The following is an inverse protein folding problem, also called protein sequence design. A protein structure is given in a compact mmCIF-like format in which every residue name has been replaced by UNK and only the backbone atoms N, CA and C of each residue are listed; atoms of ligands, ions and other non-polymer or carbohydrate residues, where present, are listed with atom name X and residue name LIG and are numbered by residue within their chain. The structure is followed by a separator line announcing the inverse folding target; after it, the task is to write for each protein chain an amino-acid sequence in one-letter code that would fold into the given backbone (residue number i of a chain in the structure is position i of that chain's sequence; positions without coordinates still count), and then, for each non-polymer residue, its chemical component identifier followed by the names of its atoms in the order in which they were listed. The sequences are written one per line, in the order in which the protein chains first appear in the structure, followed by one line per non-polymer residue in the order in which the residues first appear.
data_IF_925625456145
#
_entry.id   IF_925625456145
#
_cell.length_a   1.000
_cell.length_b   1.000
_cell.length_c   1.000
_cell.angle_alpha   90.00
_cell.angle_beta   90.00
_cell.angle_gamma   90.00
#
_symmetry.space_group_name_H-M   'P 1'
#
loop_
_entity.id
_entity.type
_entity.pdbx_description
1 polymer ?
#
# COMPACT_ATOMS: atom_id res chain seq x y z
N UNK A 1 36.67 -8.08 51.08
CA UNK A 1 35.53 -9.15 50.97
C UNK A 1 34.08 -8.01 51.61
N UNK A 2 33.17 -8.50 50.40
CA UNK A 2 32.07 -7.62 50.93
C UNK A 2 30.34 -7.98 49.76
N UNK A 3 30.05 -8.99 49.39
CA UNK A 3 29.32 -9.28 48.26
C UNK A 3 27.86 -8.57 48.80
N UNK A 4 27.40 -7.72 47.56
CA UNK A 4 26.52 -7.40 47.57
C UNK A 4 25.66 -7.45 46.27
N UNK A 5 25.01 -8.54 45.67
CA UNK A 5 24.10 -9.05 44.74
C UNK A 5 22.94 -8.21 44.76
N UNK A 6 22.20 -8.30 43.83
CA UNK A 6 20.41 -8.07 43.76
C UNK A 6 19.96 -6.83 43.55
N UNK A 7 19.27 -5.84 42.05
CA UNK A 7 18.17 -6.44 41.62
C UNK A 7 18.32 -6.11 40.35
N UNK A 8 17.53 -6.48 39.30
CA UNK A 8 17.38 -6.19 37.73
C UNK A 8 15.52 -5.52 38.33
N UNK A 9 15.46 -4.37 37.62
CA UNK A 9 14.09 -4.08 37.52
C UNK A 9 14.12 -3.17 36.40
N UNK A 10 13.41 -3.52 35.19
CA UNK A 10 13.40 -3.16 34.12
C UNK A 10 12.18 -1.57 33.81
N UNK A 11 12.24 -0.68 33.58
CA UNK A 11 11.35 0.07 33.10
C UNK A 11 11.80 1.38 31.83
N UNK A 12 11.22 0.35 30.76
CA UNK A 12 11.84 0.56 29.49
C UNK A 12 10.04 1.20 28.78
N UNK A 13 9.58 2.69 29.20
CA UNK A 13 8.36 3.05 28.69
C UNK A 13 8.67 4.40 28.31
N UNK A 14 8.31 5.51 27.45
CA UNK A 14 7.88 4.86 26.26
C UNK A 14 7.85 6.20 25.54
N UNK A 15 8.68 5.89 23.92
CA UNK A 15 8.72 6.20 22.89
C UNK A 15 7.36 6.56 22.03
N UNK A 16 6.91 7.86 22.44
CA UNK A 16 5.61 8.56 21.98
C UNK A 16 5.78 9.05 20.84
N UNK A 17 5.97 8.14 19.70
CA UNK A 17 5.90 9.11 18.07
C UNK A 17 4.75 9.36 18.00
N UNK A 18 4.63 10.76 18.50
CA UNK A 18 3.12 11.55 17.37
C UNK A 18 3.70 12.04 16.05
N UNK A 19 3.10 10.67 15.65
CA UNK A 19 3.16 10.65 14.46
C UNK A 19 1.78 11.02 13.72
N UNK A 20 1.13 12.81 14.04
CA UNK A 20 -0.02 13.43 13.39
C UNK A 20 0.37 14.04 12.01
N UNK A 21 -0.92 13.50 11.37
CA UNK A 21 -1.23 14.17 10.28
C UNK A 21 -0.49 14.46 8.79
N UNK A 22 -0.53 13.31 8.34
CA UNK A 22 -0.48 13.00 6.63
C UNK A 22 -1.60 12.59 5.94
N UNK A 23 -2.21 13.02 6.10
CA UNK A 23 -3.71 12.51 5.15
C UNK A 23 -4.56 13.56 4.00
N UNK A 24 -3.00 13.48 3.24
CA UNK A 24 -3.08 14.20 1.67
C UNK A 24 -1.46 13.71 0.84
N UNK A 25 -0.54 13.31 1.09
CA UNK A 25 0.41 12.36 0.31
C UNK A 25 0.11 11.28 0.19
N UNK A 26 0.67 10.80 -0.97
CA UNK A 26 0.51 9.37 -1.33
C UNK A 26 1.63 9.21 -0.36
N UNK A 27 1.54 7.99 0.41
CA UNK A 27 2.53 7.12 1.59
C UNK A 27 3.66 6.01 0.27
N UNK A 28 5.00 6.38 0.96
CA UNK A 28 5.70 6.00 -0.12
C UNK A 28 6.41 4.60 0.13
N UNK A 29 5.93 3.51 -0.31
CA UNK A 29 5.79 2.11 -0.29
C UNK A 29 6.31 0.88 -1.17
N UNK A 30 7.80 0.83 -1.55
CA UNK A 30 8.20 0.09 -2.21
C UNK A 30 8.66 0.28 -3.35
N UNK A 31 9.96 0.63 -4.23
CA UNK A 31 11.12 0.45 -5.21
C UNK A 31 11.51 -0.94 -5.74
N UNK A 32 10.82 -1.30 -7.10
CA UNK A 32 10.71 -2.39 -7.67
C UNK A 32 11.46 -2.57 -9.09
N UNK A 33 12.56 -3.01 -9.78
CA UNK A 33 12.67 -2.94 -10.88
C UNK A 33 12.67 -1.49 -11.37
N UNK A 34 13.09 -0.57 -11.15
CA UNK A 34 12.95 1.01 -11.99
C UNK A 34 11.49 1.45 -11.65
N UNK A 35 10.70 0.89 -10.72
CA UNK A 35 8.97 1.26 -10.52
C UNK A 35 9.13 1.79 -8.92
N UNK A 36 8.95 3.05 -8.69
CA UNK A 36 8.02 3.33 -7.41
C UNK A 36 6.82 2.99 -7.29
N UNK A 37 6.46 2.33 -6.12
CA UNK A 37 4.81 2.24 -6.04
C UNK A 37 4.95 3.24 -4.78
N UNK A 38 3.47 4.20 -4.39
CA UNK A 38 2.86 4.77 -3.87
C UNK A 38 1.22 4.77 -3.87
N UNK A 39 0.68 4.67 -2.50
CA UNK A 39 -0.74 4.62 -2.42
C UNK A 39 -1.41 5.82 -1.72
N UNK A 40 -2.59 6.23 -1.57
CA UNK A 40 -3.69 6.58 -1.06
C UNK A 40 -5.24 6.77 -1.28
N UNK A 41 -6.07 6.42 -0.42
CA UNK A 41 -7.47 6.20 -0.54
C UNK A 41 -8.08 7.71 -0.72
N UNK A 42 -8.74 7.30 -1.94
CA UNK A 42 -9.91 8.34 -2.11
C UNK A 42 -11.31 7.71 -2.11
N UNK A 43 -12.34 8.69 -2.22
CA UNK A 43 -13.63 8.43 -2.70
C UNK A 43 -13.92 7.96 -3.88
N UNK A 44 -14.27 6.63 -4.69
CA UNK A 44 -14.77 6.48 -5.38
C UNK A 44 -15.24 7.13 -6.63
N UNK A 45 -16.41 8.11 -5.91
CA UNK A 45 -17.19 9.08 -7.07
C UNK A 45 -16.42 10.77 -6.77
N UNK A 46 -16.24 10.84 -7.99
CA UNK A 46 -15.39 12.51 -7.79
C UNK A 46 -16.05 13.41 -6.88
N UNK A 47 -17.61 13.24 -7.18
CA UNK A 47 -18.60 14.57 -6.18
C UNK A 47 -18.83 13.70 -5.34
N UNK A 48 -18.82 12.29 -4.86
CA UNK A 48 -19.82 12.15 -3.45
C UNK A 48 -18.85 12.05 -2.36
N UNK A 49 -18.15 12.62 -1.79
CA UNK A 49 -17.26 12.43 -0.27
C UNK A 49 -17.75 11.13 0.65
N UNK A 50 -19.11 10.95 0.74
CA UNK A 50 -19.54 9.83 1.31
C UNK A 50 -19.30 7.97 0.78
N UNK A 51 -19.14 8.45 -0.70
CA UNK A 51 -19.01 7.48 -1.30
C UNK A 51 -17.80 6.49 -0.73
N UNK A 52 -17.75 5.10 -1.42
CA UNK A 52 -16.90 4.33 -0.40
C UNK A 52 -15.29 4.60 -0.97
N UNK A 53 -14.22 4.31 -0.08
CA UNK A 53 -13.18 4.60 -0.51
C UNK A 53 -12.64 3.60 -1.61
N UNK A 54 -11.82 4.46 -2.11
CA UNK A 54 -10.58 3.21 -3.53
C UNK A 54 -9.33 3.20 -3.01
N UNK A 55 -8.85 2.14 -3.15
CA UNK A 55 -7.56 2.44 -3.15
C UNK A 55 -6.76 2.69 -4.47
N UNK A 56 -5.69 3.93 -4.24
CA UNK A 56 -5.27 4.41 -5.46
C UNK A 56 -3.95 3.91 -5.62
N UNK A 57 -3.44 3.71 -6.60
CA UNK A 57 -2.00 3.33 -6.38
C UNK A 57 -0.94 3.98 -7.69
N UNK A 58 -0.53 4.42 -7.46
CA UNK A 58 0.71 5.87 -8.49
C UNK A 58 1.68 5.25 -8.21
N UNK A 59 1.81 4.44 -9.59
CA UNK A 59 3.37 3.59 -10.17
C UNK A 59 4.02 4.67 -10.83
N UNK A 60 5.24 4.36 -11.15
CA UNK A 60 6.47 5.93 -11.29
C UNK A 60 7.39 5.16 -12.26
N UNK A 61 7.46 4.88 -13.44
CA UNK A 61 8.44 4.50 -14.54
C UNK A 61 9.95 5.04 -14.24
N UNK A 62 11.08 4.68 -13.92
CA UNK A 62 12.00 5.45 -13.69
C UNK A 62 13.08 4.86 -14.97
N UNK A 63 12.61 3.58 -15.53
CA UNK A 63 13.24 3.21 -16.85
C UNK A 63 13.29 3.79 -18.25
N UNK A 64 13.82 3.97 -18.82
CA UNK A 64 14.17 4.65 -20.30
C UNK A 64 13.62 3.71 -21.15
N UNK A 65 12.99 2.64 -20.83
CA UNK A 65 11.82 1.87 -21.57
C UNK A 65 10.85 1.95 -21.27
N UNK A 66 9.66 1.65 -22.17
CA UNK A 66 7.76 1.05 -21.11
C UNK A 66 8.31 -0.17 -20.61
N UNK A 67 7.38 -0.16 -19.24
CA UNK A 67 7.72 -1.64 -18.63
C UNK A 67 6.26 -1.90 -18.23
N UNK A 68 5.68 -3.34 -18.10
CA UNK A 68 4.81 -4.00 -18.16
C UNK A 68 4.83 -4.43 -16.63
N UNK A 69 4.06 -3.90 -15.92
CA UNK A 69 3.51 -4.41 -14.00
C UNK A 69 2.39 -4.94 -14.11
N UNK A 70 2.81 -6.32 -13.13
CA UNK A 70 1.37 -6.85 -12.81
C UNK A 70 1.92 -7.27 -11.28
N UNK A 71 0.38 -7.24 -10.48
CA UNK A 71 0.17 -7.52 -9.37
C UNK A 71 -1.35 -7.56 -8.59
N UNK A 72 -1.07 -7.83 -7.50
CA UNK A 72 -2.27 -8.27 -6.31
C UNK A 72 -2.23 -7.33 -5.68
N UNK A 73 -2.88 -7.25 -4.65
CA UNK A 73 -3.52 -6.31 -3.54
C UNK A 73 -3.95 -7.42 -2.54
N UNK A 74 -3.32 -7.38 -1.31
CA UNK A 74 -3.93 -8.79 -0.47
C UNK A 74 -4.33 -7.75 0.71
N UNK A 75 -5.50 -7.64 1.41
CA UNK A 75 -5.97 -7.01 2.29
C UNK A 75 -6.18 -7.87 3.89
N UNK A 76 -6.04 -7.27 4.93
CA UNK A 76 -5.96 -8.08 5.78
C UNK A 76 -6.46 -7.49 7.19
N UNK A 77 -6.94 -7.98 8.55
CA UNK A 77 -7.65 -7.44 8.80
C UNK A 77 -7.03 -7.85 10.40
N UNK A 78 -6.34 -7.44 11.08
CA UNK A 78 -4.76 -7.92 12.08
C UNK A 78 -4.10 -8.57 11.52
N UNK A 79 -4.05 -9.81 11.93
CA UNK A 79 -2.58 -10.75 10.98
C UNK A 79 -3.54 -12.03 10.43
N UNK A 80 -4.80 -11.83 9.93
CA UNK A 80 -5.79 -12.15 8.83
C UNK A 80 -5.70 -12.08 7.57
N UNK A 81 -5.70 -12.55 6.21
CA UNK A 81 -5.79 -12.32 5.45
C UNK A 81 -7.54 -12.54 4.85
N UNK A 82 -8.18 -11.25 4.82
CA UNK A 82 -9.31 -11.29 3.91
C UNK A 82 -9.34 -11.30 2.98
N UNK A 83 -8.65 -10.98 2.13
CA UNK A 83 -9.12 -10.56 0.71
C UNK A 83 -8.22 -10.26 -0.37
N UNK A 84 -8.10 -10.98 -1.53
CA UNK A 84 -6.62 -10.99 -2.12
C UNK A 84 -7.55 -10.00 -3.37
N UNK A 85 -7.52 -8.90 -4.11
CA UNK A 85 -7.61 -8.46 -5.46
C UNK A 85 -7.12 -9.51 -6.90
N UNK A 86 -8.18 -9.70 -7.89
CA UNK A 86 -7.44 -9.88 -9.24
C UNK A 86 -6.46 -9.52 -9.54
N UNK A 87 -5.69 -10.32 -10.36
CA UNK A 87 -4.40 -9.64 -10.86
C UNK A 87 -4.50 -8.24 -11.70
N UNK A 88 -4.08 -7.33 -11.65
CA UNK A 88 -3.86 -5.81 -12.05
C UNK A 88 -2.58 -6.30 -13.17
N UNK A 89 -2.66 -5.71 -14.14
CA UNK A 89 -1.99 -5.59 -15.15
C UNK A 89 -2.09 -4.08 -15.71
N UNK A 90 -0.42 -2.84 -15.44
CA UNK A 90 -0.95 -1.59 -16.30
C UNK A 90 0.84 -1.80 -17.11
N UNK A 91 0.42 -1.16 -18.15
CA UNK A 91 1.76 -0.98 -18.44
C UNK A 91 1.97 0.74 -18.64
N UNK A 92 3.56 0.88 -18.16
CA UNK A 92 3.76 2.74 -18.15
C UNK A 92 4.57 2.65 -18.92
N UNK A 93 4.75 3.95 -19.53
CA UNK A 93 5.54 4.60 -20.38
C UNK A 93 7.01 4.74 -19.82
N UNK A 94 7.80 5.02 -20.70
CA UNK A 94 8.99 5.69 -20.38
C UNK A 94 9.29 7.18 -19.10
N UNK A 95 9.68 6.74 -18.04
CA UNK A 95 9.83 8.48 -17.53
C UNK A 95 8.68 8.64 -16.56
N UNK A 96 7.39 8.01 -16.62
CA UNK A 96 6.37 8.45 -16.55
C UNK A 96 5.75 8.26 -15.20
N UNK A 97 4.57 8.41 -14.70
CA UNK A 97 3.80 8.06 -14.01
C UNK A 97 2.19 7.15 -14.50
N UNK A 98 1.75 6.85 -13.68
CA UNK A 98 0.59 6.22 -13.89
C UNK A 98 -0.05 6.07 -12.66
N UNK A 99 -1.44 6.49 -12.54
CA UNK A 99 -2.34 5.97 -11.19
C UNK A 99 -3.37 5.52 -11.47
N UNK A 100 -3.33 4.32 -10.62
CA UNK A 100 -4.70 3.39 -11.10
C UNK A 100 -5.53 3.30 -9.69
N UNK A 101 -6.48 3.02 -10.18
CA UNK A 101 -7.76 2.90 -8.94
C UNK A 101 -7.74 1.40 -9.00
N UNK A 102 -7.35 0.54 -7.89
CA UNK A 102 -7.52 -1.53 -7.68
C UNK A 102 -9.20 -1.20 -7.95
N UNK A 103 -9.76 -1.58 -8.46
CA UNK A 103 -10.98 -2.52 -9.03
C UNK A 103 -11.33 -3.50 -8.01
N UNK A 104 -12.32 -3.17 -6.81
CA UNK A 104 -12.78 -4.39 -5.82
C UNK A 104 -13.60 -5.14 -6.63
N UNK A 105 -12.86 -5.77 -7.54
CA UNK A 105 -13.51 -7.21 -8.20
C UNK A 105 -12.57 -8.32 -7.67
N UNK A 106 -13.31 -9.65 -7.25
CA UNK A 106 -12.27 -10.45 -6.85
C UNK A 106 -13.00 -10.16 -5.19
N UNK A 107 -13.68 -9.35 -4.61
CA UNK A 107 -14.00 -9.36 -3.44
C UNK A 107 -15.46 -9.79 -3.12
N UNK A 108 -16.15 -10.71 -3.38
CA UNK A 108 -17.33 -11.62 -3.52
C UNK A 108 -18.13 -11.66 -2.55
N UNK A 109 -17.15 -11.88 -1.44
CA UNK A 109 -17.89 -12.03 -0.17
C UNK A 109 -17.39 -10.83 1.08
N UNK A 110 -16.39 -10.39 0.44
CA UNK A 110 -16.02 -9.00 1.41
C UNK A 110 -15.97 -7.43 1.02
N UNK A 111 -16.57 -6.26 1.99
CA UNK A 111 -16.06 -4.94 1.75
C UNK A 111 -15.97 -4.70 2.98
N UNK A 112 -15.13 -3.63 2.89
CA UNK A 112 -14.78 -2.80 3.84
C UNK A 112 -15.60 -1.45 3.90
N UNK A 113 -16.02 -1.16 4.87
CA UNK A 113 -16.62 0.75 5.00
C UNK A 113 -15.63 1.48 4.93
N UNK A 114 -15.81 2.64 4.61
CA UNK A 114 -15.16 3.96 5.42
C UNK A 114 -14.19 3.69 6.59
N UNK A 115 -15.28 3.46 7.36
CA UNK A 115 -14.76 3.31 9.05
C UNK A 115 -13.72 2.19 9.14
N UNK A 116 -13.54 1.27 8.46
CA UNK A 116 -13.26 -0.10 8.41
C UNK A 116 -11.55 0.51 8.38
N UNK A 117 -11.11 1.31 6.67
CA UNK A 117 -9.74 1.51 6.77
C UNK A 117 -9.33 2.57 7.36
N UNK A 118 -9.99 2.92 8.41
CA UNK A 118 -9.77 3.71 9.36
C UNK A 118 -9.11 3.12 10.83
N UNK A 119 -9.32 1.53 10.62
CA UNK A 119 -9.18 0.96 11.92
C UNK A 119 -7.60 0.47 12.07
N UNK A 120 -7.04 1.08 12.97
CA UNK A 120 -5.44 0.49 13.14
C UNK A 120 -5.02 -0.88 12.80
N UNK A 121 -6.30 -1.71 12.90
CA UNK A 121 -5.77 -3.25 12.71
C UNK A 121 -5.66 -3.50 11.30
N UNK A 122 -6.34 -2.74 10.34
CA UNK A 122 -6.80 -2.96 8.99
C UNK A 122 -5.30 -2.47 8.10
N UNK A 123 -4.60 -3.31 7.35
CA UNK A 123 -3.77 -3.15 6.29
C UNK A 123 -4.05 -3.93 4.78
N UNK A 124 -2.81 -3.56 4.14
CA UNK A 124 -3.02 -4.07 2.73
C UNK A 124 -1.87 -4.16 2.61
N UNK A 125 -1.48 -5.11 1.52
CA UNK A 125 0.16 -5.22 0.78
C UNK A 125 0.07 -5.71 -0.69
N UNK A 126 0.38 -4.64 -1.28
CA UNK A 126 1.09 -5.27 -2.53
C UNK A 126 2.03 -5.85 -3.10
N UNK A 127 1.54 -7.51 -3.35
CA UNK A 127 1.88 -8.98 -3.48
C UNK A 127 2.12 -9.25 -4.92
N UNK A 128 2.76 -10.09 -5.04
CA UNK A 128 2.92 -10.66 -6.47
C UNK A 128 3.52 -9.86 -7.46
N UNK A 129 4.41 -8.71 -7.13
CA UNK A 129 4.26 -7.95 -7.94
C UNK A 129 5.75 -8.43 -9.18
N UNK A 130 5.45 -8.14 -10.67
CA UNK A 130 6.26 -8.41 -11.75
C UNK A 130 6.34 -7.12 -12.30
N UNK A 131 7.78 -6.85 -12.42
CA UNK A 131 8.09 -5.87 -13.90
C UNK A 131 8.69 -6.01 -15.03
N UNK A 132 8.28 -6.02 -15.95
CA UNK A 132 8.50 -6.66 -17.26
C UNK A 132 8.98 -5.54 -18.05
N UNK A 133 10.26 -5.57 -18.36
CA UNK A 133 10.67 -3.93 -19.67
C UNK A 133 10.65 -4.85 -20.65
N UNK A 134 9.49 -4.08 -21.68
CA UNK A 134 8.82 -4.02 -23.18
C UNK A 134 9.87 -3.15 -23.86
N UNK A 135 10.61 -3.67 -25.55
CA UNK A 135 11.16 -3.02 -26.22
C UNK A 135 10.28 -1.70 -26.62
N UNK A 136 11.14 -0.45 -27.10
CA UNK A 136 10.26 0.77 -27.56
C UNK A 136 9.38 0.33 -28.86
N UNK A 137 8.58 0.97 -28.71
CA UNK A 137 7.79 1.11 -29.78
C UNK A 137 8.71 1.98 -31.05
N UNK A 138 9.15 1.33 -32.16
CA UNK A 138 10.08 2.18 -33.35
C UNK A 138 9.13 3.34 -34.18
#
# INVERSE_FOLDING_TARGET
MKKTIILLVSIFITGGFFSASAQNKFEKTIEKDGVNFSYKWKPSELFKKDSPLALVIKMENTNDNPVKVTFNVNYYWGMDLKATSNQQEITIKPKKSFTHNVKKQGFDNFSFTNEDLKDEAFNFELVKITVETLPKAK
#
